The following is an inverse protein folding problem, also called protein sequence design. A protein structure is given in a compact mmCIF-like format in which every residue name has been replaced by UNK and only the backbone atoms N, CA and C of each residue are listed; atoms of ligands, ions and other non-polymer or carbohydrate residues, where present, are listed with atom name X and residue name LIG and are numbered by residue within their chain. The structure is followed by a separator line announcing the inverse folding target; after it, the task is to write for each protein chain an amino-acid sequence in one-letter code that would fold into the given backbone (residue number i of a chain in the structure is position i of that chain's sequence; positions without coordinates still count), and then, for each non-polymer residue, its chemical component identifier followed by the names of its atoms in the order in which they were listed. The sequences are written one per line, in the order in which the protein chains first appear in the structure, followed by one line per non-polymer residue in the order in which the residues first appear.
data_IF_799666182303
#
_entry.id   IF_799666182303
#
_cell.length_a   1.000
_cell.length_b   1.000
_cell.length_c   1.000
_cell.angle_alpha   90.00
_cell.angle_beta   90.00
_cell.angle_gamma   90.00
#
_symmetry.space_group_name_H-M   'P 1'
#
loop_
_entity.id
_entity.type
_entity.pdbx_description
1 polymer ?
#
# COMPACT_ATOMS: atom_id res chain seq x y z
N UNK A 1 46.38 26.26 -0.12
CA UNK A 1 45.90 24.85 0.26
C UNK A 1 46.78 24.05 -0.32
N UNK A 2 46.75 23.05 0.40
CA UNK A 2 47.51 21.91 -0.23
C UNK A 2 46.40 20.87 -1.20
N UNK A 3 46.70 20.01 -2.08
CA UNK A 3 46.26 19.48 -3.14
C UNK A 3 45.59 18.23 -1.90
N UNK A 4 46.17 17.66 -1.13
CA UNK A 4 45.58 16.80 -0.05
C UNK A 4 44.83 17.38 0.69
N UNK A 5 44.70 18.64 0.79
CA UNK A 5 43.36 19.31 2.14
C UNK A 5 42.25 18.90 0.65
N UNK A 6 42.16 19.77 -0.58
CA UNK A 6 41.14 19.33 -1.17
C UNK A 6 40.71 18.20 -1.47
N UNK A 7 41.44 17.09 -2.14
CA UNK A 7 40.69 15.87 -2.02
C UNK A 7 40.24 15.56 -0.88
N UNK A 8 40.69 15.69 0.47
CA UNK A 8 39.77 15.07 1.30
C UNK A 8 38.13 15.94 1.94
N UNK A 9 38.41 17.36 1.14
CA UNK A 9 37.29 18.40 0.84
C UNK A 9 36.40 17.55 -0.10
N UNK A 10 36.71 16.95 -1.20
CA UNK A 10 35.69 16.41 -2.27
C UNK A 10 35.42 15.30 -1.90
N UNK A 11 36.08 14.44 -1.13
CA UNK A 11 35.72 13.01 -0.47
C UNK A 11 34.47 13.06 0.62
N UNK A 12 34.51 14.38 1.55
CA UNK A 12 33.91 14.70 2.06
C UNK A 12 32.60 14.91 1.88
N UNK A 13 32.52 15.98 0.90
CA UNK A 13 31.02 16.31 0.13
C UNK A 13 30.61 15.57 -0.75
N UNK A 14 31.07 14.66 -1.03
CA UNK A 14 30.74 13.28 -2.13
C UNK A 14 30.11 12.49 -1.20
N UNK A 15 30.66 12.03 0.14
CA UNK A 15 30.33 11.02 0.89
C UNK A 15 28.76 11.58 1.49
N UNK A 16 28.94 12.89 2.09
CA UNK A 16 27.18 14.30 2.36
C UNK A 16 26.33 13.83 1.58
N UNK A 17 27.01 14.29 0.13
CA UNK A 17 25.87 14.18 -0.57
C UNK A 17 25.03 12.82 -1.04
N UNK A 18 25.88 11.58 -1.03
CA UNK A 18 25.48 10.33 -1.09
C UNK A 18 24.48 10.19 0.14
N UNK A 19 25.11 10.34 1.09
CA UNK A 19 23.83 10.20 2.42
C UNK A 19 22.53 11.19 2.05
N UNK A 20 22.16 11.79 1.58
CA UNK A 20 21.92 12.75 1.52
C UNK A 20 20.70 12.38 0.56
N UNK A 21 21.40 11.81 -0.37
CA UNK A 21 20.45 11.26 -1.74
C UNK A 21 19.99 9.95 -1.26
N UNK A 22 20.77 9.33 -0.44
CA UNK A 22 20.14 7.91 0.01
C UNK A 22 19.28 7.90 1.19
N UNK A 23 19.36 8.84 1.91
CA UNK A 23 17.44 9.36 2.75
C UNK A 23 16.76 9.53 2.09
N UNK A 24 17.04 10.72 1.21
CA UNK A 24 15.78 11.31 0.41
C UNK A 24 14.82 10.03 -0.38
N UNK A 25 15.78 8.85 -0.95
CA UNK A 25 14.81 7.70 -1.39
C UNK A 25 14.59 6.83 -0.67
N UNK A 26 15.01 6.87 0.37
CA UNK A 26 14.23 5.82 1.89
C UNK A 26 12.74 6.51 2.22
N UNK A 27 12.95 7.92 2.38
CA UNK A 27 11.89 8.74 2.75
C UNK A 27 10.57 8.33 1.80
N UNK A 28 10.71 8.45 0.52
CA UNK A 28 9.85 8.31 -0.52
C UNK A 28 9.31 7.03 -0.88
N UNK A 29 10.23 5.64 0.24
CA UNK A 29 9.43 4.14 -0.01
C UNK A 29 8.72 4.20 0.68
N UNK A 30 8.56 4.65 2.13
CA UNK A 30 7.60 4.80 3.29
C UNK A 30 6.17 5.30 3.09
N UNK A 31 7.19 6.45 2.22
CA UNK A 31 5.31 6.85 2.06
C UNK A 31 4.31 6.50 1.45
N UNK A 32 4.68 5.50 0.92
CA UNK A 32 3.95 4.61 -0.41
C UNK A 32 3.61 3.42 0.32
N UNK A 33 4.53 2.60 1.21
CA UNK A 33 4.56 1.66 1.70
C UNK A 33 3.46 1.37 2.71
N UNK A 34 3.30 0.23 3.78
CA UNK A 34 2.04 0.06 4.70
C UNK A 34 2.25 1.22 5.59
N UNK A 35 3.03 1.25 6.34
CA UNK A 35 3.39 2.65 7.22
C UNK A 35 2.17 3.72 6.65
N UNK A 36 3.13 4.05 5.24
CA UNK A 36 2.18 5.60 4.51
C UNK A 36 0.81 5.40 4.59
N UNK A 37 0.19 4.14 3.93
CA UNK A 37 -1.16 3.72 3.89
C UNK A 37 -1.98 3.69 5.45
N UNK A 38 -1.04 3.11 6.40
CA UNK A 38 -1.87 3.84 7.77
C UNK A 38 -1.90 4.72 8.38
N UNK A 39 -0.58 5.64 7.65
CA UNK A 39 -0.51 7.08 8.27
C UNK A 39 -1.74 7.91 7.87
N UNK A 40 -2.36 7.70 6.66
CA UNK A 40 -3.03 8.35 5.82
C UNK A 40 -4.52 7.27 6.69
N UNK A 41 -4.79 6.33 6.51
CA UNK A 41 -5.69 5.92 7.43
C UNK A 41 -6.36 6.64 8.22
N UNK A 42 -5.07 6.59 9.11
CA UNK A 42 -5.35 7.08 10.65
C UNK A 42 -5.50 8.77 10.86
N UNK A 43 -5.10 9.46 9.77
CA UNK A 43 -5.87 10.98 9.63
C UNK A 43 -7.22 11.04 9.13
N UNK A 44 -6.89 10.29 8.27
CA UNK A 44 -8.36 9.85 7.83
C UNK A 44 -9.66 9.79 9.40
N UNK A 45 -9.35 8.63 10.09
CA UNK A 45 -9.93 7.89 10.72
C UNK A 45 -10.39 9.77 11.92
N UNK A 46 -8.98 10.22 12.14
CA UNK A 46 -9.34 11.53 12.92
C UNK A 46 -9.96 12.66 12.45
N UNK A 47 -9.98 12.59 11.49
CA UNK A 47 -11.11 13.66 10.36
C UNK A 47 -12.20 13.90 10.47
N UNK A 48 -12.54 12.03 10.67
CA UNK A 48 -14.07 11.72 10.73
C UNK A 48 -14.38 11.34 11.88
N UNK A 49 -14.17 11.96 13.15
CA UNK A 49 -13.65 11.47 13.95
C UNK A 49 -15.24 12.34 15.21
N UNK A 50 -16.55 11.95 15.47
CA UNK A 50 -17.66 12.72 15.67
C UNK A 50 -18.54 12.92 15.43
N UNK A 51 -18.15 12.26 13.74
CA UNK A 51 -18.71 12.61 12.18
C UNK A 51 -20.13 11.36 11.97
N UNK A 52 -21.29 11.77 11.49
CA UNK A 52 -22.43 10.60 11.22
C UNK A 52 -21.42 9.13 10.23
N UNK A 53 -20.23 9.77 9.56
CA UNK A 53 -19.42 9.13 8.81
C UNK A 53 -18.84 8.27 9.18
N UNK A 54 -18.11 8.72 10.45
CA UNK A 54 -17.11 7.58 11.14
C UNK A 54 -18.01 6.44 11.55
N UNK A 55 -19.14 6.67 12.31
CA UNK A 55 -20.19 5.76 12.58
C UNK A 55 -19.95 4.39 11.06
N UNK A 56 -20.91 5.07 9.88
CA UNK A 56 -20.99 4.42 9.12
C UNK A 56 -19.90 3.67 8.18
N UNK A 57 -18.58 4.17 8.04
CA UNK A 57 -17.35 3.74 7.98
C UNK A 57 -16.95 2.47 9.20
N UNK A 58 -17.05 2.58 10.28
CA UNK A 58 -16.84 1.87 11.30
C UNK A 58 -18.06 0.40 11.09
N UNK A 59 -19.26 0.49 11.02
CA UNK A 59 -20.29 -0.66 10.76
C UNK A 59 -19.99 -1.11 9.83
N UNK A 60 -19.39 -0.58 8.30
CA UNK A 60 -18.60 -1.69 7.26
C UNK A 60 -17.73 -1.99 7.49
N UNK A 61 -16.94 -1.91 7.80
CA UNK A 61 -15.59 -2.31 8.48
C UNK A 61 -15.31 -2.83 9.50
N UNK A 62 -16.54 -3.46 10.26
CA UNK A 62 -17.19 -4.19 11.41
C UNK A 62 -16.00 -4.22 12.71
N UNK A 63 -16.21 -2.86 12.84
CA UNK A 63 -15.08 -2.28 14.21
C UNK A 63 -13.33 -2.21 13.69
N UNK A 64 -13.01 -2.21 12.12
CA UNK A 64 -11.95 -1.91 11.74
C UNK A 64 -11.37 -0.43 11.85
N UNK A 65 -10.24 0.18 11.93
CA UNK A 65 -10.06 1.62 12.06
C UNK A 65 -9.72 1.55 10.31
N UNK A 66 -9.77 3.19 10.02
CA UNK A 66 -9.13 3.19 8.51
C UNK A 66 -7.46 3.01 8.44
N UNK A 67 -7.08 3.07 9.47
CA UNK A 67 -5.61 2.60 9.72
C UNK A 67 -5.69 1.47 9.02
N UNK A 68 -6.05 0.47 9.97
CA UNK A 68 -6.07 -0.98 9.26
C UNK A 68 -6.34 -1.67 8.42
N UNK A 69 -7.85 -0.73 7.75
CA UNK A 69 -8.38 -1.07 6.47
C UNK A 69 -7.17 -1.01 5.30
N UNK A 70 -7.04 0.26 5.86
CA UNK A 70 -5.70 0.65 4.36
C UNK A 70 -4.57 -0.20 3.68
N UNK A 71 -4.49 -1.25 4.37
CA UNK A 71 -3.46 -2.43 4.12
C UNK A 71 -3.85 -3.53 3.45
N UNK A 72 -5.53 -3.52 3.57
CA UNK A 72 -6.49 -5.16 3.84
C UNK A 72 -5.90 -5.41 2.33
N UNK A 73 -5.80 -4.69 1.13
CA UNK A 73 -5.68 -5.10 -0.27
C UNK A 73 -4.30 -6.15 -0.24
N UNK A 74 -3.47 -5.81 0.62
CA UNK A 74 -1.86 -6.24 0.03
C UNK A 74 -1.35 -7.14 1.43
N UNK A 75 -2.54 -7.71 2.48
CA UNK A 75 -2.47 -8.62 3.32
C UNK A 75 -3.14 -9.53 3.07
N UNK A 76 -4.16 -9.72 1.97
CA UNK A 76 -4.82 -10.84 1.04
C UNK A 76 -3.92 -11.29 0.18
N UNK A 77 -3.18 -10.35 -0.19
CA UNK A 77 -1.93 -11.13 -1.63
C UNK A 77 -1.31 -12.31 -1.27
N UNK A 78 -1.09 -12.59 -0.43
CA UNK A 78 -0.96 -13.88 -0.12
C UNK A 78 -1.59 -15.13 -0.16
N UNK A 79 -2.69 -14.70 -0.69
CA UNK A 79 -3.68 -15.88 -1.00
C UNK A 79 -3.55 -16.32 -2.39
N UNK A 80 -2.75 -15.63 -3.47
CA UNK A 80 -2.93 -15.51 -5.11
C UNK A 80 -2.19 -17.18 -5.23
N UNK A 81 -0.91 -17.11 -4.34
CA UNK A 81 0.03 -18.57 -4.35
C UNK A 81 -0.77 -20.04 -4.49
N UNK A 82 -2.01 -20.25 -3.77
CA UNK A 82 -2.63 -21.26 -2.80
C UNK A 82 -3.70 -21.03 -2.65
N UNK A 83 -4.82 -20.02 -3.09
CA UNK A 83 -5.99 -20.06 -2.94
C UNK A 83 -6.53 -19.05 -1.63
N UNK A 84 -7.41 -18.78 -0.94
CA UNK A 84 -7.91 -18.55 -0.06
C UNK A 84 -8.18 -20.07 1.11
N UNK A 85 -8.84 -20.49 0.49
CA UNK A 85 -8.54 -21.92 1.45
C UNK A 85 -7.55 -22.84 1.66
N UNK A 86 -6.17 -22.30 1.68
CA UNK A 86 -5.21 -23.21 2.16
C UNK A 86 -5.19 -22.62 3.86
N UNK A 87 -5.14 -23.58 4.70
CA UNK A 87 -5.09 -23.59 6.01
C UNK A 87 -3.95 -22.66 6.30
N UNK A 88 -2.97 -22.30 5.59
CA UNK A 88 -2.08 -21.50 6.11
C UNK A 88 -2.25 -19.76 5.75
N UNK A 89 -3.21 -19.74 5.20
CA UNK A 89 -3.38 -18.76 4.11
C UNK A 89 -3.83 -17.66 5.54
N UNK A 90 -3.94 -16.56 5.58
CA UNK A 90 -3.95 -15.20 6.39
C UNK A 90 -5.09 -15.21 6.89
N UNK A 91 -5.91 -15.01 7.92
CA UNK A 91 -7.01 -14.62 7.97
C UNK A 91 -7.23 -13.47 8.86
N UNK A 92 -8.96 -12.89 9.20
CA UNK A 92 -8.87 -11.66 9.76
C UNK A 92 -10.11 -12.72 11.46
N UNK A 93 -8.96 -13.26 11.92
CA UNK A 93 -9.62 -13.73 12.66
C UNK A 93 -10.82 -13.40 13.96
N UNK A 94 -10.93 -11.68 14.64
CA UNK A 94 -11.41 -11.06 15.15
C UNK A 94 -12.19 -10.30 14.57
N UNK A 95 -12.14 -10.22 13.44
CA UNK A 95 -13.21 -9.66 12.27
C UNK A 95 -14.12 -10.53 10.96
N UNK A 96 -14.82 -12.02 11.47
CA UNK A 96 -15.09 -12.58 10.97
C UNK A 96 -15.69 -12.59 9.48
N UNK A 97 -16.50 -11.41 9.69
CA UNK A 97 -17.28 -10.76 8.88
C UNK A 97 -16.57 -10.15 7.54
N UNK A 98 -15.69 -9.74 7.86
CA UNK A 98 -14.60 -9.38 6.67
C UNK A 98 -13.84 -10.54 6.23
N UNK A 99 -13.04 -11.38 7.65
CA UNK A 99 -12.71 -12.28 6.83
C UNK A 99 -13.19 -13.08 5.59
N UNK A 100 -14.47 -13.35 5.49
CA UNK A 100 -15.55 -13.72 4.56
C UNK A 100 -15.63 -13.13 3.19
N UNK A 101 -16.02 -11.80 3.63
CA UNK A 101 -16.20 -10.55 2.56
C UNK A 101 -15.23 -10.58 1.86
N UNK A 102 -13.87 -10.51 2.44
CA UNK A 102 -12.45 -10.83 1.59
C UNK A 102 -12.49 -11.95 1.11
N UNK A 103 -12.45 -13.03 1.23
CA UNK A 103 -12.79 -14.05 0.73
C UNK A 103 -13.42 -14.29 -0.80
N UNK A 104 -14.75 -13.75 -0.46
CA UNK A 104 -16.04 -13.87 -1.84
C UNK A 104 -15.51 -12.84 -2.54
N UNK A 105 -14.78 -11.58 -2.35
CA UNK A 105 -14.28 -10.73 -2.63
C UNK A 105 -13.37 -11.59 -4.05
N UNK A 106 -11.83 -12.28 -3.56
CA UNK A 106 -10.99 -12.41 -4.19
C UNK A 106 -11.32 -14.04 -5.17
N UNK A 107 -12.66 -14.53 -4.45
CA UNK A 107 -13.13 -15.92 -5.67
C UNK A 107 -13.86 -15.07 -6.45
N UNK A 108 -14.30 -14.24 -6.78
CA UNK A 108 -15.03 -12.91 -7.72
C UNK A 108 -14.32 -12.81 -8.40
N UNK A 109 -12.81 -12.71 -7.94
CA UNK A 109 -11.53 -11.87 -8.41
C UNK A 109 -10.74 -12.21 -8.47
N UNK A 110 -10.31 -13.48 -9.30
CA UNK A 110 -9.12 -14.13 -8.79
C UNK A 110 -7.64 -13.49 -9.85
N UNK A 111 -6.87 -13.92 -9.16
CA UNK A 111 -5.39 -13.09 -10.19
C UNK A 111 -5.50 -13.46 -11.98
N UNK A 112 -5.17 -12.28 -12.87
CA UNK A 112 -5.27 -12.19 -13.76
C UNK A 112 -4.34 -11.64 -14.34
N UNK A 113 -3.29 -11.68 -15.25
CA UNK A 113 -2.32 -10.77 -15.90
C UNK A 113 -2.83 -10.69 -17.69
N UNK A 114 -4.17 -10.74 -17.83
CA UNK A 114 -4.93 -10.38 -18.86
C UNK A 114 -5.08 -9.20 -18.52
N UNK A 115 -4.67 -8.28 -19.19
CA UNK A 115 -5.66 -6.41 -18.82
C UNK A 115 -6.24 -5.93 -19.95
N UNK A 116 -6.57 -6.48 -20.68
CA UNK A 116 -7.89 -6.51 -21.59
C UNK A 116 -8.88 -7.44 -21.37
N UNK A 117 -9.19 -7.95 -20.07
CA UNK A 117 -10.20 -9.10 -19.43
C UNK A 117 -11.24 -7.86 -18.98
N UNK A 118 -12.62 -7.68 -19.42
CA UNK A 118 -13.48 -6.96 -18.39
C UNK A 118 -13.51 -7.20 -17.20
N UNK A 119 -13.14 -8.74 -16.53
CA UNK A 119 -13.22 -8.72 -14.98
C UNK A 119 -12.24 -8.23 -14.19
N UNK A 120 -12.80 -7.10 -13.26
CA UNK A 120 -11.58 -6.89 -12.27
C UNK A 120 -10.75 -8.11 -11.13
N UNK A 121 -9.76 -7.88 -11.28
CA UNK A 121 -8.41 -8.23 -10.84
C UNK A 121 -8.36 -7.64 -9.60
N UNK A 122 -8.43 -8.33 -8.67
CA UNK A 122 -7.96 -7.53 -6.51
C UNK A 122 -6.88 -7.23 -6.74
N UNK A 123 -5.84 -7.45 -7.68
CA UNK A 123 -4.34 -7.10 -7.99
C UNK A 123 -4.59 -5.44 -8.27
N UNK A 124 -5.94 -5.19 -9.05
CA UNK A 124 -5.89 -3.57 -8.93
C UNK A 124 -5.70 -2.52 -7.92
N UNK A 125 -5.90 -3.46 -6.67
CA UNK A 125 -6.87 -2.49 -5.13
C UNK A 125 -4.92 -2.75 -4.32
N UNK A 126 -3.77 -3.36 -4.94
CA UNK A 126 -2.52 -3.51 -4.10
C UNK A 126 -1.90 -2.47 -4.45
N UNK A 127 -1.01 -1.55 -3.71
CA UNK A 127 -0.69 -0.49 -3.89
C UNK A 127 0.56 -0.21 -4.23
N UNK A 128 1.30 -1.41 -4.04
CA UNK A 128 2.28 -1.48 -4.83
C UNK A 128 2.10 -1.79 -6.30
N UNK A 129 0.97 -2.25 -7.01
CA UNK A 129 0.69 -2.58 -8.54
C UNK A 129 -0.13 -0.95 -9.12
N UNK A 130 -0.24 -0.24 -8.11
CA UNK A 130 -0.61 1.31 -9.04
C UNK A 130 0.57 1.99 -9.83
N UNK A 131 0.65 1.99 -10.84
CA UNK A 131 1.27 2.89 -11.73
C UNK A 131 1.44 4.34 -11.36
N UNK A 132 2.91 4.73 -10.57
CA UNK A 132 3.18 6.16 -10.22
C UNK A 132 3.23 7.25 -11.87
N UNK A 133 3.45 6.52 -12.73
CA UNK A 133 3.51 6.97 -14.03
C UNK A 133 2.53 6.42 -15.03
N UNK A 134 1.97 7.75 -15.24
CA UNK A 134 0.77 7.76 -16.91
C UNK A 134 1.07 6.32 -17.83
N UNK A 135 0.65 5.18 -18.03
CA UNK A 135 0.88 4.44 -18.87
C UNK A 135 0.67 5.53 -20.52
N UNK A 136 1.58 5.17 -20.81
CA UNK A 136 1.58 5.89 -22.38
C UNK A 136 0.65 5.29 -23.05
N UNK A 137 -0.69 5.78 -23.57
CA UNK A 137 -1.60 5.16 -24.18
C UNK A 137 -2.74 5.89 -24.20
N UNK A 138 -3.42 6.13 -22.98
CA UNK A 138 -4.64 6.77 -22.65
C UNK A 138 -5.08 8.56 -22.59
N UNK A 139 -5.17 9.00 -23.68
CA UNK A 139 -5.70 10.11 -24.06
C UNK A 139 -7.09 9.37 -23.43
N UNK A 140 -7.25 10.43 -21.96
CA UNK A 140 -9.42 10.97 -22.16
C UNK A 140 -9.46 12.12 -22.49
N UNK A 141 -9.95 12.24 -23.51
CA UNK A 141 -11.01 13.24 -24.37
C UNK A 141 -12.29 12.56 -24.46
#
# INVERSE_FOLDING_TARGET
MSAIAKMKSACRRALLLTIFISVQLATAVEAYGPLGHEIVGGIADERLANTPTAMKVRTLLDGLTLEKAAVIADEIKGWDKKGVDDPKAFRYSAHRKIDQQLRDFWRANQPTHDINLAMPSHHWFHYTDVPVVPVSGTSFT
#
